data_IF_395152853631
#
_entry.id   IF_395152853631
#
_cell.length_a   1.000
_cell.length_b   1.000
_cell.length_c   1.000
_cell.angle_alpha   90.00
_cell.angle_beta   90.00
_cell.angle_gamma   90.00
#
_symmetry.space_group_name_H-M   'P 1'
#
loop_
_entity.id
_entity.type
_entity.pdbx_description
1 polymer ?
#
# COMPACT_ATOMS: atom_id res chain seq x y z
N UNK A 1 33.78 -8.74 -11.24
CA UNK A 1 33.47 -7.63 -12.01
C UNK A 1 31.58 -7.34 -12.82
N UNK A 2 30.76 -6.87 -11.78
CA UNK A 2 29.70 -7.18 -12.70
C UNK A 2 29.06 -5.88 -13.36
N UNK A 3 29.40 -5.95 -14.89
CA UNK A 3 28.74 -5.18 -15.60
C UNK A 3 27.66 -4.49 -15.45
N UNK A 4 27.73 -3.75 -14.92
CA UNK A 4 26.02 -2.89 -14.72
C UNK A 4 25.71 -2.43 -15.73
N UNK A 5 24.42 -3.17 -15.88
CA UNK A 5 23.52 -2.76 -17.07
C UNK A 5 23.09 -1.40 -16.91
N UNK A 6 23.93 -0.23 -18.17
CA UNK A 6 22.98 1.12 -17.50
C UNK A 6 21.78 0.71 -18.34
N UNK A 7 20.57 0.58 -17.53
CA UNK A 7 19.23 1.03 -18.07
C UNK A 7 18.94 2.35 -18.30
N UNK A 8 18.17 2.95 -18.95
CA UNK A 8 17.28 4.38 -19.25
C UNK A 8 16.60 3.89 -17.69
N UNK A 9 16.80 5.55 -17.19
CA UNK A 9 15.21 5.23 -16.24
C UNK A 9 13.70 5.50 -16.65
N UNK A 10 13.08 4.46 -16.45
CA UNK A 10 11.72 5.00 -17.49
C UNK A 10 10.84 6.30 -16.75
N UNK A 11 11.28 7.22 -15.55
CA UNK A 11 10.68 7.97 -15.14
C UNK A 11 11.33 9.66 -15.66
N UNK A 12 12.80 9.44 -15.49
CA UNK A 12 13.65 10.64 -15.76
C UNK A 12 14.44 11.06 -16.68
N UNK A 13 14.30 9.40 -17.82
CA UNK A 13 15.49 8.72 -18.80
C UNK A 13 17.00 9.14 -18.89
N UNK A 14 17.72 8.98 -17.04
CA UNK A 14 19.04 9.22 -17.04
C UNK A 14 19.47 7.61 -16.70
N UNK A 15 20.50 7.40 -17.53
CA UNK A 15 21.30 6.17 -17.07
C UNK A 15 21.70 5.67 -15.51
N UNK A 16 21.99 5.29 -15.03
CA UNK A 16 22.25 4.60 -13.80
C UNK A 16 22.04 3.43 -13.46
N UNK A 17 22.48 2.64 -11.96
CA UNK A 17 21.99 1.25 -11.52
C UNK A 17 20.51 1.46 -11.32
N UNK A 18 19.83 0.39 -11.82
CA UNK A 18 17.96 0.30 -11.52
C UNK A 18 17.84 -0.70 -10.38
N UNK A 19 16.92 -0.43 -9.76
CA UNK A 19 16.00 -1.44 -9.21
C UNK A 19 15.24 -2.17 -9.88
N UNK A 20 13.73 -2.38 -9.30
CA UNK A 20 12.48 -2.67 -10.04
C UNK A 20 12.29 -1.56 -11.27
N UNK A 21 11.10 -1.87 -11.63
CA UNK A 21 10.21 -1.49 -12.80
C UNK A 21 11.18 -0.36 -13.72
N UNK A 22 12.03 -0.61 -14.10
CA UNK A 22 12.78 0.02 -14.95
C UNK A 22 13.05 1.37 -14.39
N UNK A 23 13.61 1.51 -12.58
CA UNK A 23 13.43 2.90 -12.31
C UNK A 23 15.02 3.11 -11.65
N UNK A 24 16.13 3.97 -12.28
CA UNK A 24 17.39 4.14 -11.10
C UNK A 24 16.66 4.15 -9.95
N UNK A 25 18.13 3.77 -8.79
CA UNK A 25 17.68 3.67 -7.37
C UNK A 25 16.94 5.10 -7.03
N UNK A 26 16.94 5.83 -7.13
CA UNK A 26 16.80 7.44 -6.56
C UNK A 26 15.22 7.39 -7.23
N UNK A 27 14.96 7.35 -7.77
CA UNK A 27 13.40 7.15 -8.64
C UNK A 27 12.89 6.21 -8.25
N UNK A 28 13.27 4.63 -8.03
CA UNK A 28 12.62 3.57 -7.26
C UNK A 28 12.20 4.15 -6.15
N UNK A 29 12.81 5.08 -5.18
CA UNK A 29 12.67 5.10 -3.85
C UNK A 29 11.91 5.99 -3.50
N UNK A 30 11.75 7.18 -4.80
CA UNK A 30 10.86 8.25 -4.62
C UNK A 30 9.26 7.48 -4.66
N UNK A 31 9.30 6.40 -5.66
CA UNK A 31 8.07 6.07 -6.83
C UNK A 31 7.56 4.91 -6.00
N UNK A 32 8.22 4.00 -4.84
CA UNK A 32 7.75 2.84 -4.28
C UNK A 32 6.44 2.52 -4.03
N UNK A 33 5.83 3.95 -3.58
CA UNK A 33 4.12 4.09 -2.33
C UNK A 33 3.73 4.47 -3.85
N UNK A 34 3.95 5.28 -4.15
CA UNK A 34 2.66 5.86 -5.07
C UNK A 34 2.35 5.78 -6.45
N UNK A 35 3.20 4.67 -6.84
CA UNK A 35 2.98 4.48 -8.38
C UNK A 35 3.72 5.16 -8.81
N UNK A 36 4.36 4.74 -9.85
CA UNK A 36 5.22 4.73 -10.75
C UNK A 36 5.21 5.45 -12.29
N UNK A 37 4.24 4.61 -12.96
CA UNK A 37 4.07 5.17 -14.46
C UNK A 37 2.34 4.52 -14.33
N UNK A 38 1.90 4.38 -15.76
CA UNK A 38 0.74 4.05 -15.56
C UNK A 38 0.97 2.28 -15.85
N UNK A 39 1.83 1.70 -15.91
CA UNK A 39 1.37 0.35 -15.79
C UNK A 39 2.18 -0.40 -14.62
N UNK A 40 2.15 0.52 -13.54
CA UNK A 40 2.42 0.77 -11.88
C UNK A 40 2.25 1.40 -11.07
N UNK A 41 0.91 0.89 -11.02
CA UNK A 41 0.11 2.09 -9.78
C UNK A 41 0.72 1.54 -8.76
N UNK A 42 -0.17 2.59 -7.81
CA UNK A 42 0.22 2.19 -6.55
C UNK A 42 0.19 1.45 -5.52
N UNK A 43 0.77 0.50 -4.70
CA UNK A 43 0.66 -1.27 -4.37
C UNK A 43 -0.51 -1.06 -3.31
N UNK A 44 -0.84 -0.08 -2.72
CA UNK A 44 -2.14 0.36 -2.06
C UNK A 44 -3.35 1.26 -2.66
N UNK A 45 -3.61 0.72 -4.14
CA UNK A 45 -4.86 0.98 -4.01
C UNK A 45 -6.06 0.43 -3.60
N UNK A 46 -6.01 -0.25 -2.47
CA UNK A 46 -6.89 -1.03 -1.81
C UNK A 46 -7.82 0.02 -1.42
N UNK A 47 -8.97 0.76 -1.02
CA UNK A 47 -10.03 1.09 -0.39
C UNK A 47 -9.15 2.09 0.33
N UNK A 48 -9.35 3.88 0.37
CA UNK A 48 -8.68 4.74 1.21
C UNK A 48 -8.81 4.10 2.40
N UNK A 49 -7.26 4.34 3.34
CA UNK A 49 -7.13 3.40 4.38
C UNK A 49 -8.39 4.12 5.62
N UNK A 50 -8.78 5.43 5.38
CA UNK A 50 -9.43 5.79 6.49
C UNK A 50 -10.93 5.41 6.14
N UNK A 51 -11.38 5.03 5.12
CA UNK A 51 -12.68 4.45 4.48
C UNK A 51 -12.65 3.33 5.54
N UNK A 52 -11.70 2.61 5.27
CA UNK A 52 -11.75 1.35 6.04
C UNK A 52 -12.25 0.74 7.36
N UNK A 53 -11.42 2.29 8.01
CA UNK A 53 -11.42 2.17 9.61
C UNK A 53 -12.82 2.94 9.80
N UNK A 54 -13.14 3.27 9.31
CA UNK A 54 -14.24 4.38 9.30
C UNK A 54 -15.50 3.02 8.94
N UNK A 55 -15.80 2.45 7.91
CA UNK A 55 -16.21 1.04 7.91
C UNK A 55 -16.54 -0.35 8.91
N UNK A 56 -14.91 -0.55 9.28
CA UNK A 56 -15.43 -0.94 10.47
C UNK A 56 -15.65 -0.88 11.70
N UNK A 57 -15.63 0.68 11.91
CA UNK A 57 -16.07 0.92 13.55
C UNK A 57 -17.51 0.66 13.23
N UNK A 58 -18.19 1.05 11.93
CA UNK A 58 -19.77 0.68 11.79
C UNK A 58 -19.84 -0.61 12.31
N UNK A 59 -19.25 -1.56 11.51
CA UNK A 59 -19.59 -2.91 11.48
C UNK A 59 -19.46 -3.47 12.68
N UNK A 60 -18.39 -3.13 13.89
CA UNK A 60 -18.30 -3.00 15.05
C UNK A 60 -19.17 -2.98 16.19
N UNK A 61 -19.69 -1.59 15.50
CA UNK A 61 -21.11 -1.47 16.41
C UNK A 61 -22.31 -2.03 16.28
N UNK A 62 -22.75 -2.54 14.95
CA UNK A 62 -23.57 -3.30 14.39
C UNK A 62 -23.48 -4.63 15.27
N UNK A 63 -22.42 -4.88 16.28
CA UNK A 63 -22.01 -6.52 16.67
C UNK A 63 -21.59 -7.58 15.91
N UNK A 64 -20.76 -6.98 14.86
CA UNK A 64 -20.32 -8.30 13.43
C UNK A 64 -19.51 -8.92 14.52
N UNK A 65 -18.90 -10.12 13.78
CA UNK A 65 -17.22 -10.32 14.54
C UNK A 65 -16.59 -10.07 13.72
N UNK A 66 -15.24 -10.59 13.81
CA UNK A 66 -14.34 -9.83 13.08
C UNK A 66 -14.13 -10.80 11.48
N UNK A 67 -14.64 -12.10 11.33
CA UNK A 67 -14.57 -13.01 10.36
C UNK A 67 -15.69 -12.49 9.58
N UNK A 68 -17.18 -11.83 9.56
CA UNK A 68 -17.82 -11.35 9.23
C UNK A 68 -18.00 -9.79 8.77
N UNK A 69 -16.86 -8.98 9.34
CA UNK A 69 -16.21 -7.85 9.33
C UNK A 69 -15.26 -7.69 8.08
N UNK A 70 -13.79 -9.11 8.17
CA UNK A 70 -13.20 -9.65 7.33
C UNK A 70 -13.98 -9.99 6.00
N UNK A 71 -14.52 -10.30 5.81
CA UNK A 71 -14.94 -11.08 5.03
C UNK A 71 -15.85 -9.76 3.80
N UNK A 72 -16.40 -8.64 4.68
CA UNK A 72 -17.74 -7.67 4.26
C UNK A 72 -16.59 -6.75 3.63
N UNK A 73 -14.99 -6.39 4.20
CA UNK A 73 -14.26 -5.52 3.80
C UNK A 73 -13.20 -5.94 3.02
N UNK A 74 -13.66 -7.06 2.28
CA UNK A 74 -12.63 -8.18 1.59
C UNK A 74 -11.06 -8.21 1.92
N UNK A 75 -10.95 -8.28 3.19
CA UNK A 75 -9.57 -8.20 3.54
C UNK A 75 -9.09 -9.29 5.00
N UNK A 76 -8.12 -9.64 4.76
CA UNK A 76 -7.52 -10.54 6.30
C UNK A 76 -8.23 -9.97 7.43
N UNK A 77 -8.61 -11.45 8.18
CA UNK A 77 -9.02 -11.03 9.65
C UNK A 77 -7.70 -10.57 10.48
N UNK A 78 -6.20 -10.91 9.85
CA UNK A 78 -5.18 -9.93 10.69
C UNK A 78 -5.16 -8.54 10.16
N UNK A 79 -6.04 -8.19 9.11
CA UNK A 79 -5.90 -6.62 9.00
C UNK A 79 -6.87 -5.57 9.88
N UNK A 80 -8.10 -6.69 10.15
CA UNK A 80 -9.01 -6.48 11.07
C UNK A 80 -8.62 -5.97 12.49
N UNK A 81 -8.02 -7.27 12.79
CA UNK A 81 -7.29 -6.76 14.58
C UNK A 81 -6.32 -5.45 14.54
N UNK A 82 -5.73 -5.49 13.18
CA UNK A 82 -4.64 -4.13 13.49
C UNK A 82 -5.69 -2.72 13.57
N UNK A 83 -7.15 -2.62 13.04
CA UNK A 83 -7.79 -1.64 12.91
C UNK A 83 -8.68 -1.38 14.40
N UNK A 84 -8.71 -2.77 15.08
CA UNK A 84 -8.94 -3.10 16.42
C UNK A 84 -8.51 -2.44 17.34
N UNK A 85 -6.57 -2.87 16.74
CA UNK A 85 -5.60 -2.04 17.80
C UNK A 85 -5.71 -0.70 17.78
N UNK A 86 -5.85 -0.02 16.66
CA UNK A 86 -5.35 1.30 16.06
C UNK A 86 -6.26 2.07 16.91
N UNK A 87 -7.90 1.60 16.49
CA UNK A 87 -9.05 2.35 17.21
C UNK A 87 -9.05 2.20 19.04
N UNK A 88 -8.83 1.21 19.83
CA UNK A 88 -8.28 0.88 21.02
C UNK A 88 -7.06 2.35 21.67
N UNK A 89 -6.29 2.64 21.03
CA UNK A 89 -4.69 3.27 21.16
C UNK A 89 -5.51 5.10 21.36
N UNK A 90 -6.66 5.27 20.81
CA UNK A 90 -7.02 6.45 20.62
C UNK A 90 -5.64 7.34 19.28
N UNK A 91 -5.68 6.64 18.66
CA UNK A 91 -4.92 7.39 17.40
C UNK A 91 -5.88 7.03 16.18
N UNK A 92 -7.09 8.13 16.44
CA UNK A 92 -8.08 8.79 15.31
C UNK A 92 -6.60 9.15 14.47
N UNK A 93 -7.57 9.20 13.46
CA UNK A 93 -6.25 9.80 11.90
C UNK A 93 -5.71 11.95 12.37
#
# INVERSE_FOLDING_TARGET
MSLGIEVACRCCHKLGPHNGRGLRHTCWRRHRKAGTLDQYPPLGAGLPRLWRIETYLELRERGLSKQEIAARLEVTVRSVERYAAQTRTGVAA
#
